data_IF_623778884971
#
_entry.id   IF_623778884971
#
_cell.length_a   1.000
_cell.length_b   1.000
_cell.length_c   1.000
_cell.angle_alpha   90.00
_cell.angle_beta   90.00
_cell.angle_gamma   90.00
#
_symmetry.space_group_name_H-M   'P 1'
#
loop_
_entity.id
_entity.type
_entity.pdbx_description
1 polymer ?
#
# COMPACT_ATOMS: atom_id res chain seq x y z
N UNK A 1 27.21 26.87 -6.04
CA UNK A 1 25.66 26.95 -5.98
C UNK A 1 24.80 26.21 -5.02
N UNK A 2 24.72 26.39 -3.67
CA UNK A 2 23.91 25.43 -2.95
C UNK A 2 22.34 25.49 -3.83
N UNK A 3 22.30 24.36 -4.16
CA UNK A 3 20.92 23.45 -4.62
C UNK A 3 20.48 23.24 -3.36
N UNK A 4 19.54 24.32 -2.72
CA UNK A 4 18.57 23.73 -2.36
C UNK A 4 17.53 23.08 -2.51
N UNK A 5 17.76 21.36 -2.21
CA UNK A 5 17.02 20.31 -2.95
C UNK A 5 15.95 20.44 -1.75
N UNK A 6 14.72 20.47 -1.80
CA UNK A 6 13.57 19.82 -0.79
C UNK A 6 13.22 18.79 -0.90
N UNK A 7 12.91 18.51 0.70
CA UNK A 7 12.49 16.87 0.96
C UNK A 7 11.33 16.19 -0.23
N UNK A 8 11.03 17.28 -0.63
CA UNK A 8 9.64 16.16 -2.13
C UNK A 8 10.61 16.18 -3.06
N UNK A 9 12.06 17.14 -3.34
CA UNK A 9 12.52 16.29 -4.50
C UNK A 9 13.47 15.82 -4.29
N UNK A 10 14.15 15.52 -3.04
CA UNK A 10 14.50 14.38 -2.56
C UNK A 10 14.01 12.85 -2.69
N UNK A 11 12.75 13.03 -1.94
CA UNK A 11 12.13 11.80 -2.39
C UNK A 11 11.99 11.51 -4.03
N UNK A 12 11.45 12.35 -4.65
CA UNK A 12 11.68 11.97 -5.95
C UNK A 12 12.27 11.34 -6.73
N UNK A 13 13.89 11.52 -5.86
CA UNK A 13 14.75 10.40 -6.34
C UNK A 13 15.23 9.20 -6.89
N UNK A 14 14.02 8.69 -5.67
CA UNK A 14 13.73 7.33 -5.74
C UNK A 14 12.75 7.29 -7.01
N UNK A 15 13.03 7.71 -7.61
CA UNK A 15 11.72 7.37 -8.90
C UNK A 15 12.37 7.98 -10.18
N UNK A 16 13.63 7.16 -10.70
CA UNK A 16 14.13 7.67 -11.71
C UNK A 16 13.18 8.09 -12.97
N UNK A 17 13.64 9.51 -13.81
CA UNK A 17 12.79 9.77 -15.08
C UNK A 17 12.44 9.02 -16.04
N UNK A 18 14.00 8.58 -16.30
CA UNK A 18 13.98 7.46 -17.45
C UNK A 18 13.37 6.39 -16.94
N UNK A 19 13.43 5.87 -16.13
CA UNK A 19 12.43 4.49 -15.57
C UNK A 19 11.16 4.27 -15.63
N UNK A 20 10.79 5.51 -14.95
CA UNK A 20 9.05 6.40 -15.07
C UNK A 20 8.85 6.29 -16.34
N UNK A 21 9.24 6.81 -17.30
CA UNK A 21 9.38 7.02 -18.75
C UNK A 21 8.76 5.74 -19.49
N UNK A 22 9.83 4.53 -19.24
CA UNK A 22 9.21 3.06 -19.79
C UNK A 22 8.48 2.89 -18.87
N UNK A 23 8.18 2.79 -17.80
CA UNK A 23 6.59 2.32 -17.34
C UNK A 23 6.10 3.01 -18.10
N UNK A 24 5.23 4.26 -18.54
CA UNK A 24 4.60 5.17 -19.23
C UNK A 24 4.48 4.56 -20.46
N UNK A 25 5.25 3.90 -21.16
CA UNK A 25 5.16 3.34 -22.95
C UNK A 25 4.53 2.05 -22.31
N UNK A 26 5.28 1.30 -21.40
CA UNK A 26 4.62 -0.22 -21.12
C UNK A 26 3.02 -0.21 -20.82
N UNK A 27 2.74 0.53 -20.37
CA UNK A 27 1.04 0.87 -19.80
C UNK A 27 0.96 1.87 -20.62
N UNK A 28 1.48 2.34 -21.73
CA UNK A 28 0.47 3.11 -22.78
C UNK A 28 -0.69 4.07 -21.92
N UNK A 29 0.55 4.68 -20.69
CA UNK A 29 -0.72 5.59 -19.65
C UNK A 29 -0.71 6.98 -20.33
N UNK A 30 -0.36 7.56 -21.60
CA UNK A 30 -0.09 8.35 -22.07
C UNK A 30 -0.71 8.89 -23.52
N UNK A 31 -1.43 7.75 -24.00
CA UNK A 31 -1.95 7.46 -25.28
C UNK A 31 -3.32 8.27 -25.47
N UNK A 32 -3.12 9.11 -26.37
CA UNK A 32 -4.05 10.41 -26.27
C UNK A 32 -3.59 11.52 -25.47
N UNK A 33 -2.78 11.42 -25.10
CA UNK A 33 -2.65 12.20 -23.60
C UNK A 33 -2.02 13.83 -24.33
N UNK A 34 -2.54 14.90 -24.15
CA UNK A 34 -2.25 16.26 -25.06
C UNK A 34 -1.43 17.14 -23.94
N UNK A 35 -0.16 17.23 -23.90
CA UNK A 35 0.56 18.33 -22.68
C UNK A 35 0.67 18.04 -21.52
N UNK A 36 -0.80 17.25 -20.87
CA UNK A 36 -0.41 16.96 -19.40
C UNK A 36 -0.01 15.42 -19.28
N UNK A 37 1.23 15.55 -18.67
CA UNK A 37 2.05 13.91 -18.41
C UNK A 37 1.90 13.40 -17.18
N UNK A 38 1.89 11.87 -17.68
CA UNK A 38 1.76 11.12 -16.12
C UNK A 38 2.56 11.51 -15.09
N UNK A 39 4.15 11.53 -15.34
CA UNK A 39 4.73 12.34 -14.42
C UNK A 39 4.27 13.29 -13.94
N UNK A 40 3.72 14.33 -14.25
CA UNK A 40 2.89 15.69 -13.61
C UNK A 40 2.09 14.90 -12.63
N UNK A 41 1.31 14.08 -13.20
CA UNK A 41 -0.13 13.86 -12.57
C UNK A 41 0.74 12.78 -11.21
N UNK A 42 1.72 11.66 -11.96
CA UNK A 42 2.33 11.16 -10.39
C UNK A 42 2.87 12.35 -8.95
N UNK A 43 3.58 13.49 -9.68
CA UNK A 43 3.83 14.29 -8.60
C UNK A 43 2.96 14.94 -7.78
N UNK A 44 1.82 15.00 -8.85
CA UNK A 44 0.75 15.83 -7.99
C UNK A 44 0.17 15.39 -7.16
N UNK A 45 -0.34 13.25 -7.37
CA UNK A 45 -0.79 12.61 -6.54
C UNK A 45 0.34 11.91 -5.39
N UNK A 46 1.69 12.03 -5.79
CA UNK A 46 2.68 11.88 -4.09
C UNK A 46 2.88 13.38 -3.55
N UNK A 47 2.75 14.60 -4.01
CA UNK A 47 2.28 16.02 -3.22
C UNK A 47 0.94 15.80 -2.27
N UNK A 48 -0.27 15.09 -3.01
CA UNK A 48 -1.42 15.03 -2.17
C UNK A 48 -1.03 13.76 -1.16
N UNK A 49 -0.63 13.01 -1.68
CA UNK A 49 -0.18 11.99 0.12
C UNK A 49 0.76 13.03 1.05
N UNK A 50 1.49 13.27 0.73
CA UNK A 50 2.81 14.47 1.42
C UNK A 50 2.48 15.84 2.26
N UNK A 51 1.70 16.13 1.77
CA UNK A 51 0.93 16.99 2.29
C UNK A 51 -0.29 17.04 2.68
N UNK A 52 -1.12 16.15 2.73
CA UNK A 52 -2.23 15.56 3.07
C UNK A 52 -3.26 16.20 2.69
N UNK A 53 -3.05 16.95 1.00
CA UNK A 53 -4.29 17.27 0.85
C UNK A 53 -5.27 16.52 0.45
N UNK A 54 -6.85 16.95 0.86
CA UNK A 54 -8.16 16.19 1.18
C UNK A 54 -8.87 16.13 -0.37
N UNK A 55 -8.57 17.07 -1.16
CA UNK A 55 -8.96 16.96 -2.34
C UNK A 55 -8.12 17.66 -3.43
N UNK A 56 -8.81 17.21 -5.01
CA UNK A 56 -7.66 17.77 -5.95
C UNK A 56 -7.63 18.81 -6.25
N UNK A 57 -9.06 19.92 -6.05
CA UNK A 57 -8.73 21.75 -5.61
C UNK A 57 -7.64 22.02 -4.73
N UNK A 58 -7.74 21.66 -3.43
CA UNK A 58 -6.13 21.26 -2.83
C UNK A 58 -4.88 20.92 -2.72
N UNK A 59 -5.05 20.02 -3.89
CA UNK A 59 -3.50 19.74 -4.89
C UNK A 59 -3.15 20.67 -5.63
N UNK A 60 -4.15 21.00 -6.49
CA UNK A 60 -4.11 22.27 -7.30
C UNK A 60 -3.48 23.36 -6.87
N UNK A 61 -4.23 23.71 -5.85
CA UNK A 61 -3.39 25.31 -5.07
C UNK A 61 -2.29 24.89 -4.47
N UNK A 62 -2.66 24.17 -3.50
CA UNK A 62 -0.95 23.58 -3.07
C UNK A 62 0.03 23.61 -3.93
N UNK A 63 -0.09 23.07 -5.02
CA UNK A 63 1.05 23.08 -6.47
C UNK A 63 1.12 24.22 -6.63
N UNK A 64 0.23 25.38 -6.87
CA UNK A 64 0.14 26.69 -7.62
C UNK A 64 0.83 27.60 -6.70
N UNK A 65 0.65 27.48 -5.33
CA UNK A 65 1.06 28.01 -4.40
C UNK A 65 3.21 28.23 -4.57
N UNK A 66 3.41 26.63 -4.90
CA UNK A 66 4.99 26.77 -5.18
C UNK A 66 5.13 26.66 -6.92
N UNK A 67 4.62 27.32 -7.42
CA UNK A 67 4.89 27.14 -8.85
C UNK A 67 6.30 27.48 -9.20
N UNK A 68 7.12 28.80 -8.32
CA UNK A 68 8.53 29.30 -8.89
C UNK A 68 9.03 28.11 -8.57
N UNK A 69 8.70 27.00 -7.80
CA UNK A 69 9.75 25.78 -7.63
C UNK A 69 9.45 24.19 -8.07
N UNK A 70 8.42 24.73 -8.66
CA UNK A 70 7.94 23.01 -9.58
C UNK A 70 8.56 23.25 -10.82
N UNK A 71 9.42 24.11 -11.27
CA UNK A 71 10.20 24.14 -12.63
C UNK A 71 11.70 22.77 -12.56
N UNK A 72 12.51 23.00 -11.40
CA UNK A 72 12.90 21.83 -11.48
C UNK A 72 12.32 20.66 -10.97
N UNK A 73 11.25 20.55 -10.86
CA UNK A 73 11.08 18.67 -10.87
C UNK A 73 9.90 18.61 -12.29
N UNK A 74 10.62 19.55 -13.04
CA UNK A 74 10.05 19.02 -14.44
C UNK A 74 8.51 19.24 -14.42
N UNK A 75 7.62 20.37 -13.93
CA UNK A 75 6.13 20.40 -13.67
C UNK A 75 5.86 21.83 -13.54
N UNK A 76 4.22 21.29 -13.89
CA UNK A 76 3.60 23.03 -13.89
C UNK A 76 2.37 23.09 -13.02
N UNK A 77 2.02 23.11 -12.35
CA UNK A 77 0.44 22.94 -11.56
C UNK A 77 -0.76 22.57 -12.61
N UNK A 78 -1.09 21.62 -12.26
CA UNK A 78 -2.37 21.35 -13.34
C UNK A 78 -3.81 21.76 -12.47
N UNK A 79 -4.69 21.88 -13.22
CA UNK A 79 -5.75 22.10 -13.10
C UNK A 79 -6.53 21.22 -12.34
N UNK A 80 -7.52 21.53 -11.62
CA UNK A 80 -7.96 20.37 -10.54
C UNK A 80 -8.93 19.01 -11.73
N UNK A 81 -9.47 20.15 -12.42
CA UNK A 81 -10.47 19.23 -14.07
C UNK A 81 -9.41 18.11 -14.85
N UNK A 82 -7.98 18.43 -15.22
CA UNK A 82 -6.97 18.05 -15.65
C UNK A 82 -6.98 17.02 -15.05
N UNK A 83 -6.38 17.49 -13.70
CA UNK A 83 -5.83 15.57 -12.43
C UNK A 83 -7.22 15.08 -12.46
N UNK A 84 -8.33 15.08 -12.24
CA UNK A 84 -9.85 14.48 -12.29
C UNK A 84 -9.58 13.62 -13.45
N UNK A 85 -9.84 14.31 -14.69
CA UNK A 85 -9.93 13.58 -16.24
C UNK A 85 -8.81 12.66 -15.84
N UNK A 86 -7.42 12.48 -15.81
CA UNK A 86 -6.26 11.98 -16.13
C UNK A 86 -6.58 10.83 -14.58
N UNK A 87 -7.28 10.96 -13.68
CA UNK A 87 -7.21 9.88 -12.62
C UNK A 87 -8.18 8.81 -13.08
N UNK A 88 -9.25 9.29 -13.70
CA UNK A 88 -10.22 8.73 -14.40
C UNK A 88 -10.05 7.74 -15.84
N UNK A 89 -9.03 8.35 -16.55
CA UNK A 89 -8.74 7.33 -17.81
C UNK A 89 -7.33 6.70 -18.00
N UNK A 90 -6.53 7.57 -16.99
CA UNK A 90 -5.36 6.39 -17.07
C UNK A 90 -5.17 5.33 -16.48
N UNK A 91 -4.47 4.24 -17.00
CA UNK A 91 -4.46 2.89 -16.44
C UNK A 91 -3.57 3.24 -15.28
N UNK A 92 -4.15 2.19 -13.85
CA UNK A 92 -3.75 2.31 -12.53
C UNK A 92 -2.61 1.91 -12.37
N UNK A 93 -1.84 0.46 -13.22
CA UNK A 93 -1.06 -0.04 -13.45
C UNK A 93 -0.07 0.28 -13.75
N UNK A 94 0.20 2.14 -13.97
CA UNK A 94 1.45 2.64 -13.95
C UNK A 94 2.02 3.00 -12.38
N UNK A 95 0.65 2.94 -11.53
CA UNK A 95 0.80 2.96 -9.92
C UNK A 95 1.73 1.68 -9.50
N UNK A 96 1.05 0.66 -10.20
CA UNK A 96 1.33 -0.72 -9.18
C UNK A 96 2.83 -0.79 -9.84
N UNK A 97 3.29 -0.77 -11.18
CA UNK A 97 4.32 -0.74 -11.84
C UNK A 97 5.10 0.17 -10.64
N UNK A 98 5.55 1.50 -10.85
CA UNK A 98 5.78 2.13 -9.94
C UNK A 98 6.69 1.59 -8.47
N UNK A 99 4.97 1.25 -7.56
CA UNK A 99 5.03 0.65 -6.48
C UNK A 99 6.62 -0.86 -6.29
N UNK A 100 5.91 -1.91 -7.57
CA UNK A 100 6.51 -2.84 -7.43
C UNK A 100 8.40 -2.59 -7.52
N UNK A 101 8.99 -1.48 -8.47
CA UNK A 101 9.79 -1.25 -9.01
C UNK A 101 10.92 -0.62 -7.26
N UNK A 102 9.76 0.64 -7.02
CA UNK A 102 10.43 0.81 -5.61
C UNK A 102 10.69 -0.25 -4.52
N UNK A 103 9.41 -1.22 -4.27
CA UNK A 103 9.29 -2.13 -3.62
C UNK A 103 10.74 -2.89 -3.81
N UNK A 104 11.20 -3.61 -4.91
CA UNK A 104 12.43 -4.18 -5.20
C UNK A 104 13.63 -3.06 -4.98
N UNK A 105 13.28 -2.19 -5.10
CA UNK A 105 14.90 -1.48 -4.81
C UNK A 105 15.17 -1.37 -3.15
N UNK A 106 14.27 -1.39 -2.61
CA UNK A 106 13.62 -1.03 -0.72
C UNK A 106 14.38 -2.25 -0.84
N UNK A 107 13.85 -2.96 -1.13
CA UNK A 107 14.02 -5.12 -0.63
C UNK A 107 16.00 -5.24 -0.75
N UNK A 108 16.18 -4.58 -2.09
CA UNK A 108 17.76 -4.71 -2.05
C UNK A 108 18.39 -3.52 -1.02
N UNK A 109 17.95 -3.14 -0.90
CA UNK A 109 18.69 -2.35 0.31
C UNK A 109 18.97 -2.23 1.81
N UNK A 110 17.84 -3.40 2.70
CA UNK A 110 17.37 -3.72 3.12
C UNK A 110 18.75 -4.35 3.46
N UNK A 111 19.71 -3.71 4.54
CA UNK A 111 20.82 -4.94 5.54
C UNK A 111 20.16 -5.47 6.37
N UNK A 112 19.89 -7.01 6.42
CA UNK A 112 19.26 -7.22 7.27
C UNK A 112 20.04 -7.05 9.02
N UNK A 113 19.71 -5.63 9.74
CA UNK A 113 19.71 -5.77 10.87
C UNK A 113 19.73 -7.08 12.12
N UNK A 114 19.99 -6.55 13.10
CA UNK A 114 20.61 -7.67 14.10
C UNK A 114 18.54 -7.90 13.67
N UNK A 115 18.72 -8.95 14.09
CA UNK A 115 16.87 -9.82 14.41
C UNK A 115 16.50 -9.07 15.81
N UNK A 116 15.79 -8.00 15.86
CA UNK A 116 14.75 -7.93 17.05
C UNK A 116 14.65 -8.82 17.60
N UNK A 117 13.95 -9.90 17.32
CA UNK A 117 13.53 -11.04 17.98
C UNK A 117 14.44 -12.51 18.10
N UNK A 118 14.00 -12.92 19.31
CA UNK A 118 14.96 -14.45 19.57
C UNK A 118 14.88 -15.56 18.50
N UNK A 119 14.14 -15.55 17.91
CA UNK A 119 13.49 -16.53 16.70
C UNK A 119 14.31 -16.52 15.29
N UNK A 120 14.40 -17.04 14.53
CA UNK A 120 15.09 -17.48 13.43
C UNK A 120 13.84 -17.22 12.71
N UNK A 121 12.31 -17.61 12.60
CA UNK A 121 11.48 -17.86 11.21
C UNK A 121 11.07 -16.27 10.87
N UNK A 122 10.61 -16.81 9.85
CA UNK A 122 10.06 -15.44 8.64
C UNK A 122 8.99 -14.68 9.95
N UNK A 123 8.92 -13.56 9.63
CA UNK A 123 7.68 -13.03 10.66
C UNK A 123 6.98 -12.04 9.30
N UNK A 124 5.47 -12.16 9.40
CA UNK A 124 4.72 -11.28 8.62
C UNK A 124 3.41 -11.35 9.66
N UNK A 125 2.97 -9.63 9.56
CA UNK A 125 2.17 -9.41 9.69
C UNK A 125 0.74 -9.45 8.52
N UNK A 126 -0.33 -9.38 8.73
CA UNK A 126 -1.70 -9.21 7.91
C UNK A 126 -2.25 -8.67 8.84
N UNK A 127 -2.60 -7.19 7.59
CA UNK A 127 -3.64 -6.18 8.26
C UNK A 127 -4.86 -6.04 7.48
N UNK A 128 -6.10 -5.00 7.50
CA UNK A 128 -6.26 -4.52 6.74
C UNK A 128 -6.76 -2.91 7.13
N UNK A 129 -6.86 -2.44 6.05
CA UNK A 129 -7.07 -0.79 6.44
C UNK A 129 -8.59 -0.36 5.68
N UNK A 130 -9.54 0.17 6.54
CA UNK A 130 -10.30 0.70 5.32
C UNK A 130 -10.24 1.87 4.98
N UNK A 131 -10.48 2.21 4.16
CA UNK A 131 -10.82 3.92 2.94
C UNK A 131 -12.14 4.26 2.71
N UNK A 132 -12.41 5.24 3.50
CA UNK A 132 -13.93 5.32 3.04
C UNK A 132 -13.87 6.15 1.22
N UNK A 133 -14.65 6.03 0.78
CA UNK A 133 -14.72 6.60 -0.53
C UNK A 133 -16.24 6.87 -0.72
N UNK A 134 -16.31 8.50 -1.10
CA UNK A 134 -17.63 8.95 -1.81
C UNK A 134 -18.56 8.04 -2.74
N UNK A 135 -19.80 7.62 -1.61
CA UNK A 135 -20.67 6.31 -3.09
C UNK A 135 -20.78 7.12 -4.84
N UNK A 136 -21.13 8.11 -4.72
CA UNK A 136 -22.16 9.08 -5.72
C UNK A 136 -20.48 9.07 -6.45
N UNK A 137 -19.68 9.12 -6.38
CA UNK A 137 -18.20 8.90 -7.37
C UNK A 137 -17.90 7.34 -7.50
N UNK A 138 -18.26 6.80 -6.90
CA UNK A 138 -17.14 5.25 -7.22
C UNK A 138 -18.78 4.25 -6.19
N UNK A 139 -19.48 3.97 -7.32
CA UNK A 139 -20.83 2.89 -6.99
C UNK A 139 -20.52 1.66 -6.94
N UNK A 140 -19.59 1.49 -7.59
CA UNK A 140 -18.37 -0.03 -7.02
C UNK A 140 -18.02 -0.05 -5.89
N UNK A 141 -17.86 0.47 -5.47
CA UNK A 141 -17.39 0.58 -3.96
C UNK A 141 -18.28 0.35 -3.15
N UNK A 142 -19.32 -0.37 -2.55
CA UNK A 142 -20.38 -0.61 -2.03
C UNK A 142 -19.90 -1.12 -0.08
N UNK A 143 -20.11 -0.19 0.35
CA UNK A 143 -19.52 -1.11 1.76
C UNK A 143 -20.66 -1.07 2.73
N UNK A 144 -21.77 0.20 2.80
CA UNK A 144 -23.05 -0.33 3.34
C UNK A 144 -23.98 0.49 2.55
N UNK A 145 -25.25 0.70 2.90
CA UNK A 145 -26.77 1.20 1.83
C UNK A 145 -26.32 2.53 1.39
N UNK A 146 -25.34 3.39 2.52
CA UNK A 146 -24.99 4.94 2.31
C UNK A 146 -23.21 5.26 2.56
N UNK A 147 -22.68 3.99 2.23
CA UNK A 147 -20.85 4.69 2.17
C UNK A 147 -20.59 3.61 1.51
N UNK A 148 -19.23 4.29 0.73
CA UNK A 148 -19.06 3.54 -0.38
C UNK A 148 -17.38 3.33 0.30
N UNK A 149 -16.53 2.61 0.61
CA UNK A 149 -15.43 2.06 1.18
C UNK A 149 -14.56 1.03 -0.10
N UNK A 150 -12.94 1.15 0.14
CA UNK A 150 -12.48 0.14 0.01
C UNK A 150 -11.37 -0.34 1.10
N UNK A 151 -10.71 -1.39 0.49
CA UNK A 151 -9.94 -2.14 1.98
C UNK A 151 -8.47 -2.44 1.04
N UNK A 152 -7.75 -1.81 2.24
CA UNK A 152 -5.97 -2.31 1.30
C UNK A 152 -5.99 -3.13 2.40
N UNK A 153 -5.69 -4.41 1.91
CA UNK A 153 -4.83 -5.24 2.42
C UNK A 153 -3.39 -5.52 2.38
N UNK A 154 -2.63 -5.57 3.65
CA UNK A 154 -1.03 -5.11 3.62
C UNK A 154 -0.56 -6.65 4.05
N UNK A 155 0.59 -7.36 3.75
CA UNK A 155 1.15 -8.28 4.69
C UNK A 155 2.83 -7.44 4.65
N UNK A 156 2.94 -7.47 5.95
CA UNK A 156 4.25 -7.11 6.30
C UNK A 156 5.49 -7.29 6.50
N UNK A 157 6.36 -7.78 6.23
CA UNK A 157 7.72 -7.75 6.19
C UNK A 157 8.35 -7.64 7.73
N UNK A 158 8.45 -8.65 8.54
CA UNK A 158 9.27 -8.00 9.29
C UNK A 158 10.72 -8.02 9.44
N UNK A 159 11.68 -8.27 8.35
CA UNK A 159 12.94 -8.28 7.97
C UNK A 159 13.07 -7.47 7.02
N UNK A 160 12.52 -6.09 7.71
CA UNK A 160 13.12 -5.06 6.97
C UNK A 160 11.99 -4.18 7.33
N UNK A 161 10.86 -4.39 7.90
CA UNK A 161 9.47 -3.21 7.94
C UNK A 161 9.06 -3.11 6.60
N UNK A 162 9.32 -3.87 5.43
CA UNK A 162 9.02 -3.71 4.01
C UNK A 162 7.36 -4.24 3.42
N UNK A 163 6.27 -3.69 3.12
CA UNK A 163 5.29 -4.30 2.56
C UNK A 163 5.40 -5.08 1.44
N UNK A 164 5.06 -6.28 1.88
CA UNK A 164 5.46 -7.41 1.08
C UNK A 164 4.53 -7.81 -0.07
N UNK A 165 3.08 -7.59 0.25
CA UNK A 165 2.48 -7.75 -0.20
C UNK A 165 0.86 -6.35 -0.34
N UNK A 166 0.14 -6.07 -1.42
CA UNK A 166 -0.58 -5.25 -1.00
C UNK A 166 -1.65 -5.90 -1.85
N UNK A 167 -2.86 -5.50 -1.58
CA UNK A 167 -4.34 -5.28 -2.64
C UNK A 167 -5.49 -5.03 -1.86
N UNK A 168 -6.48 -4.33 -3.26
CA UNK A 168 -7.05 -3.42 -2.78
C UNK A 168 -8.52 -4.16 -3.19
N UNK A 169 -9.26 -4.06 -2.64
CA UNK A 169 -10.74 -5.02 -2.45
C UNK A 169 -12.07 -4.09 -2.05
N UNK A 170 -13.35 -4.41 -2.65
CA UNK A 170 -14.56 -3.44 -2.00
C UNK A 170 -14.22 -3.53 -0.45
N UNK A 171 -15.04 -2.55 0.46
CA UNK A 171 -15.21 -2.65 1.56
C UNK A 171 -15.33 -3.74 1.81
N UNK A 172 -16.80 -4.31 1.42
CA UNK A 172 -17.56 -5.64 1.21
C UNK A 172 -16.38 -7.06 1.81
N UNK A 173 -15.50 -7.03 0.92
CA UNK A 173 -14.82 -8.06 1.01
C UNK A 173 -14.05 -8.38 2.20
N UNK A 174 -14.40 -9.55 2.53
CA UNK A 174 -14.00 -10.31 3.97
C UNK A 174 -12.46 -10.13 4.07
N UNK A 175 -12.03 -9.95 5.34
CA UNK A 175 -10.21 -10.37 5.23
C UNK A 175 -9.85 -11.31 5.37
N UNK A 176 -10.98 -12.81 5.55
CA UNK A 176 -10.62 -13.98 6.01
C UNK A 176 -10.37 -14.31 4.57
N UNK A 177 -11.10 -14.20 3.62
CA UNK A 177 -11.35 -14.24 1.70
C UNK A 177 -9.72 -14.67 1.53
N UNK A 178 -9.33 -12.62 1.88
CA UNK A 178 -7.86 -12.39 1.04
C UNK A 178 -7.03 -13.11 1.74
N UNK A 179 -7.07 -13.50 2.92
CA UNK A 179 -6.28 -14.23 3.87
C UNK A 179 -6.01 -15.68 3.61
N UNK A 180 -7.16 -16.41 2.86
CA UNK A 180 -6.99 -17.36 1.87
C UNK A 180 -6.11 -17.89 0.75
N UNK A 181 -5.94 -16.71 0.30
CA UNK A 181 -5.31 -16.02 -0.97
C UNK A 181 -4.07 -16.39 -0.74
N UNK A 182 -3.36 -16.10 0.05
CA UNK A 182 -2.24 -16.05 0.92
C UNK A 182 -1.67 -17.71 0.72
N UNK A 183 0.15 -17.89 0.56
CA UNK A 183 0.98 -18.46 0.84
C UNK A 183 1.65 -18.36 1.24
N UNK A 184 2.40 -19.43 2.36
CA UNK A 184 3.04 -18.83 2.94
C UNK A 184 4.26 -20.01 3.05
N UNK A 185 5.60 -19.50 3.50
CA UNK A 185 7.08 -20.65 3.63
C UNK A 185 6.28 -21.58 4.71
N UNK A 186 6.86 -22.85 4.80
CA UNK A 186 6.72 -23.70 6.15
C UNK A 186 7.78 -22.91 7.03
N UNK A 187 7.52 -22.64 8.49
CA UNK A 187 8.63 -22.39 9.57
C UNK A 187 7.86 -20.26 9.45
N UNK A 188 7.37 -20.03 8.72
CA UNK A 188 6.88 -18.79 8.85
C UNK A 188 5.54 -18.43 9.75
N UNK A 189 6.31 -17.22 10.68
CA UNK A 189 5.05 -16.68 11.55
C UNK A 189 4.52 -15.63 10.93
N UNK A 190 3.00 -15.88 10.91
CA UNK A 190 1.86 -14.82 9.83
C UNK A 190 1.47 -14.20 12.14
N UNK A 191 1.15 -12.95 11.77
CA UNK A 191 0.70 -12.30 13.11
C UNK A 191 -0.85 -11.46 12.69
N UNK A 192 -2.08 -11.43 13.14
CA UNK A 192 -3.23 -11.03 12.31
C UNK A 192 -4.40 -10.82 14.03
N UNK A 193 -5.01 -9.55 13.86
CA UNK A 193 -5.90 -10.08 14.57
C UNK A 193 -7.09 -10.47 14.04
N UNK A 194 -8.09 -10.39 15.52
CA UNK A 194 -8.88 -11.19 15.84
C UNK A 194 -10.20 -11.00 14.74
N UNK A 195 -9.96 -10.18 13.64
CA UNK A 195 -10.97 -10.10 11.95
C UNK A 195 -10.75 -11.68 11.65
N UNK A 196 -9.17 -12.04 11.65
CA UNK A 196 -8.83 -13.30 11.01
C UNK A 196 -9.30 -14.48 11.46
N UNK A 197 -9.67 -14.24 12.66
CA UNK A 197 -10.46 -15.67 13.05
C UNK A 197 -10.98 -16.33 12.77
N UNK A 198 -10.75 -17.03 11.93
CA UNK A 198 -10.94 -18.58 11.26
C UNK A 198 -10.11 -20.04 11.24
N UNK A 199 -10.95 -20.76 11.77
CA UNK A 199 -10.34 -22.32 12.41
C UNK A 199 -9.78 -22.99 11.20
N UNK A 200 -10.96 -22.92 9.87
CA UNK A 200 -10.42 -23.20 8.42
C UNK A 200 -9.01 -22.80 8.44
N UNK A 201 -8.87 -21.57 8.25
CA UNK A 201 -7.68 -20.72 7.68
C UNK A 201 -6.45 -21.50 8.89
N UNK A 202 -6.77 -21.43 9.74
CA UNK A 202 -5.49 -22.15 11.15
C UNK A 202 -5.01 -23.30 10.86
N UNK A 203 -6.44 -24.01 10.04
CA UNK A 203 -5.84 -25.64 10.15
C UNK A 203 -4.93 -25.74 8.76
N UNK A 204 -5.50 -25.25 7.90
CA UNK A 204 -4.83 -25.25 6.93
C UNK A 204 -3.33 -24.59 7.00
N UNK A 205 -2.83 -23.55 7.67
CA UNK A 205 -1.91 -22.97 7.93
C UNK A 205 -0.88 -24.15 9.21
N UNK A 206 -1.53 -24.61 9.79
CA UNK A 206 -0.65 -25.52 10.58
C UNK A 206 -0.39 -26.93 9.75
N UNK A 207 -1.47 -27.28 8.74
CA UNK A 207 -1.09 -28.38 8.14
C UNK A 207 0.23 -27.79 7.08
N UNK A 208 0.25 -27.14 7.04
CA UNK A 208 1.49 -26.27 5.87
C UNK A 208 2.97 -26.33 6.56
N UNK A 209 2.62 -26.16 8.36
CA UNK A 209 4.22 -26.49 8.64
C UNK A 209 4.07 -24.48 8.96
N UNK A 210 2.77 -23.46 9.20
CA UNK A 210 2.88 -22.30 9.18
C UNK A 210 2.47 -22.07 10.87
N UNK A 211 3.06 -21.17 11.83
CA UNK A 211 2.53 -21.00 13.05
C UNK A 211 1.89 -19.22 12.70
N UNK A 212 0.89 -19.35 13.26
CA UNK A 212 -0.02 -17.80 13.79
C UNK A 212 0.12 -17.70 15.03
N UNK A 213 -0.09 -16.32 15.36
CA UNK A 213 -0.11 -15.74 16.50
C UNK A 213 -1.51 -14.44 16.27
N UNK A 214 -2.55 -14.63 16.86
CA UNK A 214 -3.75 -14.05 16.46
C UNK A 214 -4.32 -13.93 18.23
N UNK A 215 -5.47 -12.80 18.05
CA UNK A 215 -6.36 -12.44 19.00
C UNK A 215 -7.20 -13.49 19.39
N UNK A 216 -7.42 -14.14 20.12
CA UNK A 216 -9.12 -14.58 19.88
C UNK A 216 -10.22 -13.81 20.05
N UNK A 217 -11.87 -14.11 19.31
CA UNK A 217 -12.52 -13.26 19.84
C UNK A 217 -13.35 -13.42 21.10
N UNK A 218 -14.11 -12.75 21.48
CA UNK A 218 -14.96 -12.97 23.00
C UNK A 218 -15.26 -13.94 23.11
N UNK A 219 -16.38 -14.51 21.49
CA UNK A 219 -16.86 -15.26 21.69
C UNK A 219 -16.92 -16.87 21.29
N UNK A 220 -15.55 -17.01 20.61
CA UNK A 220 -14.56 -17.95 20.26
C UNK A 220 -14.94 -19.26 21.18
N UNK A 221 -15.28 -20.31 20.80
CA UNK A 221 -15.01 -21.47 21.19
C UNK A 221 -13.88 -22.47 21.11
N UNK A 222 -13.68 -22.69 22.88
CA UNK A 222 -12.26 -23.36 22.65
C UNK A 222 -12.31 -24.26 23.82
N UNK A 223 -11.18 -25.52 23.89
CA UNK A 223 -11.62 -26.19 24.96
C UNK A 223 -9.91 -26.03 25.54
N UNK A 224 -9.67 -26.22 26.61
CA UNK A 224 -8.12 -26.09 27.34
C UNK A 224 -7.81 -27.38 26.75
N UNK A 225 -6.78 -27.70 26.63
CA UNK A 225 -6.24 -29.27 26.47
C UNK A 225 -4.91 -29.58 27.13
N UNK A 226 -4.28 -28.40 27.54
CA UNK A 226 -3.18 -28.48 28.34
C UNK A 226 -2.77 -27.18 28.86
N UNK A 227 -1.81 -26.88 29.63
CA UNK A 227 -1.34 -25.88 30.63
C UNK A 227 0.46 -26.21 30.43
N UNK A 228 0.87 -25.31 30.21
CA UNK A 228 2.41 -25.11 30.13
C UNK A 228 2.67 -23.76 31.36
N UNK A 229 3.85 -23.98 31.67
CA UNK A 229 4.20 -22.99 32.78
C UNK A 229 5.29 -21.81 31.71
N UNK A 230 5.01 -21.09 31.94
CA UNK A 230 5.88 -19.71 31.05
C UNK A 230 7.39 -19.68 31.44
N UNK A 231 8.24 -19.99 30.59
CA UNK A 231 9.64 -19.71 30.99
C UNK A 231 9.93 -18.30 31.97
N UNK A 232 10.15 -18.67 32.97
CA UNK A 232 11.06 -17.18 33.72
C UNK A 232 12.09 -17.11 33.16
N UNK A 233 12.09 -15.79 32.57
CA UNK A 233 13.28 -14.91 32.34
C UNK A 233 14.34 -14.93 33.25
#
# INVERSE_FOLDING_TARGET
MNQYCSVFSQLLQLFPRLEFQRMVKETKSERHARGFSSWTQFVSMLFCQLGRAYSLREISGGLRSCEGKLKHLGISAPSHSTLSYANQHRPWELYQLVFLKLFDRCRTQVTVGKKKFRFKNKLISLDSSTIDLCLEMFDWARFRRTKGAIKLHLLLDHDGYLPSFAIITEGRVSDIEVARRFQFAPDTIVVDDRGYNDYELFGRWTSQGVHFVTRMKENALYQVVGERKVPQN
#
